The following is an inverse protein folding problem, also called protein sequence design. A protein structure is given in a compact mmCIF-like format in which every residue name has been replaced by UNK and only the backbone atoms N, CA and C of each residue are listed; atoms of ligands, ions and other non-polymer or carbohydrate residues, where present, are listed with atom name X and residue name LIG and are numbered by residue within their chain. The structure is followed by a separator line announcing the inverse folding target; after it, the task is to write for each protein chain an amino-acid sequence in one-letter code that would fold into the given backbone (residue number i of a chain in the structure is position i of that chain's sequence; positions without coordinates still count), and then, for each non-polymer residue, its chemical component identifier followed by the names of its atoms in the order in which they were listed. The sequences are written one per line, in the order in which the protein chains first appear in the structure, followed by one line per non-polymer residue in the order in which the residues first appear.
data_IF_722748225307
#
_entry.id   IF_722748225307
#
_cell.length_a   1.000
_cell.length_b   1.000
_cell.length_c   1.000
_cell.angle_alpha   90.00
_cell.angle_beta   90.00
_cell.angle_gamma   90.00
#
_symmetry.space_group_name_H-M   'P 1'
#
loop_
_entity.id
_entity.type
_entity.pdbx_description
1 polymer ?
#
# COMPACT_ATOMS: atom_id res chain seq x y z
N UNK A 1 37.14 -21.02 -10.71
CA UNK A 1 37.09 -19.71 -9.45
C UNK A 1 35.67 -20.15 -8.66
N UNK A 2 36.00 -20.41 -7.57
CA UNK A 2 34.67 -20.70 -6.41
C UNK A 2 35.00 -19.73 -5.63
N UNK A 3 33.72 -18.67 -5.85
CA UNK A 3 33.49 -17.60 -4.67
C UNK A 3 32.52 -18.39 -3.65
N UNK A 4 33.18 -17.98 -2.65
CA UNK A 4 32.61 -18.67 -1.19
C UNK A 4 31.47 -18.18 -1.12
N UNK A 5 30.28 -18.68 -0.50
CA UNK A 5 29.15 -17.89 -0.52
C UNK A 5 29.22 -16.68 0.44
N UNK A 6 28.32 -15.68 0.04
CA UNK A 6 28.62 -14.40 0.91
C UNK A 6 28.23 -14.38 2.32
N UNK A 7 29.00 -14.26 3.27
CA UNK A 7 28.41 -14.73 5.02
C UNK A 7 27.09 -13.85 4.83
N UNK A 8 25.77 -14.18 5.60
CA UNK A 8 24.69 -13.76 5.86
C UNK A 8 24.82 -12.32 6.39
N UNK A 9 24.55 -11.25 5.85
CA UNK A 9 24.80 -9.78 6.05
C UNK A 9 23.94 -9.99 7.83
N UNK A 10 24.71 -9.62 8.34
CA UNK A 10 23.80 -8.60 9.98
C UNK A 10 22.79 -8.14 9.75
N UNK A 11 21.63 -8.74 10.49
CA UNK A 11 20.20 -8.10 10.42
C UNK A 11 20.73 -7.11 11.22
N UNK A 12 20.78 -5.74 10.68
CA UNK A 12 20.65 -4.00 11.54
C UNK A 12 19.40 -4.54 12.80
N UNK A 13 19.25 -4.10 13.46
CA UNK A 13 18.24 -3.75 14.56
C UNK A 13 17.69 -3.26 14.34
N UNK A 14 18.31 -1.90 13.72
CA UNK A 14 17.63 -0.51 13.14
C UNK A 14 16.96 -0.72 12.15
N UNK A 15 17.84 -1.78 11.15
CA UNK A 15 17.00 -2.10 9.80
C UNK A 15 16.09 -3.05 9.99
N UNK A 16 16.03 -3.48 11.14
CA UNK A 16 14.68 -4.70 11.24
C UNK A 16 13.35 -3.69 11.46
N UNK A 17 13.48 -2.31 12.54
CA UNK A 17 12.60 -1.68 12.85
C UNK A 17 12.37 -0.96 11.46
N UNK A 18 13.10 -0.26 10.40
CA UNK A 18 12.79 0.02 8.96
C UNK A 18 12.22 -0.63 8.39
N UNK A 19 12.24 -2.14 8.65
CA UNK A 19 11.63 -3.32 7.70
C UNK A 19 10.15 -3.69 8.50
N UNK A 20 9.49 -2.52 9.27
CA UNK A 20 8.09 -3.47 10.08
C UNK A 20 7.24 -3.29 8.51
N UNK A 21 6.61 -4.47 8.76
CA UNK A 21 5.46 -5.01 7.35
C UNK A 21 4.90 -4.30 7.23
N UNK A 22 4.38 -3.61 6.01
CA UNK A 22 3.07 -2.55 6.60
C UNK A 22 2.22 -2.82 6.88
N UNK A 23 1.90 -4.38 6.90
CA UNK A 23 0.45 -4.64 7.86
C UNK A 23 1.19 -4.48 9.24
N UNK A 24 2.25 -4.31 9.80
CA UNK A 24 2.83 -4.07 11.14
C UNK A 24 2.27 -2.49 11.33
N UNK A 25 2.51 -1.86 10.63
CA UNK A 25 2.62 -0.20 10.71
C UNK A 25 1.19 0.62 10.24
N UNK A 26 0.22 -0.08 9.45
CA UNK A 26 -0.60 0.43 9.00
C UNK A 26 -2.49 -0.65 8.79
N UNK A 27 -2.22 -1.60 9.04
CA UNK A 27 -2.99 -3.15 9.86
C UNK A 27 -3.54 -4.10 8.52
N UNK A 28 -2.81 -3.27 7.41
CA UNK A 28 -3.12 -3.51 6.04
C UNK A 28 -2.30 -3.99 4.82
N UNK A 29 -1.87 -4.65 4.02
CA UNK A 29 -1.31 -4.65 3.21
C UNK A 29 -2.25 -4.40 1.82
N UNK A 30 -1.50 -3.64 0.79
CA UNK A 30 -2.24 -3.09 -0.41
C UNK A 30 -2.39 -4.77 -1.07
N UNK A 31 -3.69 -4.94 -1.70
CA UNK A 31 -3.60 -6.15 -2.27
C UNK A 31 -4.19 -5.19 -3.87
N UNK A 32 -3.68 -6.26 -5.19
CA UNK A 32 -3.89 -5.12 -6.23
C UNK A 32 -5.57 -6.30 -6.61
N UNK A 33 -6.50 -5.60 -7.16
CA UNK A 33 -7.56 -6.29 -7.53
C UNK A 33 -8.70 -6.23 -6.20
N UNK A 34 -8.11 -5.62 -4.98
CA UNK A 34 -9.36 -4.93 -4.11
C UNK A 34 -9.76 -3.85 -4.11
N UNK A 35 -11.18 -3.60 -2.98
CA UNK A 35 -11.38 -3.14 -2.63
C UNK A 35 -10.55 -2.30 -1.26
N UNK A 36 -10.87 -0.58 -1.49
CA UNK A 36 -10.10 0.37 -0.29
C UNK A 36 -11.17 1.36 -0.08
N UNK A 37 -11.55 1.97 0.97
CA UNK A 37 -12.02 3.09 0.78
C UNK A 37 -11.02 3.80 1.36
N UNK A 38 -10.88 5.07 0.45
CA UNK A 38 -9.86 6.29 0.79
C UNK A 38 -10.75 7.64 0.18
N UNK A 39 -9.93 8.58 0.73
CA UNK A 39 -10.56 9.95 0.72
C UNK A 39 -9.55 10.50 -0.52
N UNK A 40 -10.66 10.44 -1.94
CA UNK A 40 -9.89 10.97 -2.91
C UNK A 40 -10.94 12.86 -3.23
N UNK A 41 -9.91 13.73 -3.24
CA UNK A 41 -10.53 15.27 -2.75
C UNK A 41 -11.14 15.79 -4.51
N UNK A 42 -10.14 15.08 -5.47
CA UNK A 42 -11.00 14.55 -6.94
C UNK A 42 -12.61 14.94 -7.57
N UNK A 43 -12.67 13.41 -6.64
CA UNK A 43 -14.01 12.83 -6.62
C UNK A 43 -15.26 13.34 -5.11
N UNK A 44 -14.92 13.01 -4.30
CA UNK A 44 -15.56 13.89 -2.90
C UNK A 44 -14.23 14.30 -2.24
N UNK A 45 -14.40 15.21 -1.70
CA UNK A 45 -14.17 15.91 -0.90
C UNK A 45 -14.41 15.94 1.08
N UNK A 46 -15.64 15.76 1.00
CA UNK A 46 -16.34 15.37 2.06
C UNK A 46 -16.18 13.81 3.02
N UNK A 47 -16.11 13.19 1.83
CA UNK A 47 -16.35 11.55 2.40
C UNK A 47 -15.38 10.88 1.39
N UNK A 48 -14.97 9.53 2.40
CA UNK A 48 -14.33 8.29 1.66
C UNK A 48 -14.62 7.96 0.45
N UNK A 49 -14.63 7.37 -0.79
CA UNK A 49 -14.79 6.74 -1.76
C UNK A 49 -13.95 5.49 -1.92
N UNK A 50 -15.12 4.25 -2.47
CA UNK A 50 -14.78 2.89 -2.39
C UNK A 50 -14.28 3.28 -3.76
N UNK A 51 -12.47 2.74 -4.02
CA UNK A 51 -11.91 2.54 -4.88
C UNK A 51 -11.60 1.30 -5.10
N UNK A 52 -10.76 0.53 -6.41
CA UNK A 52 -10.38 -0.48 -6.14
C UNK A 52 -8.69 -0.33 -6.81
N UNK A 53 -8.15 -0.68 -6.42
CA UNK A 53 -6.61 -0.90 -6.36
C UNK A 53 -6.41 -1.00 -7.72
N UNK A 54 -6.15 -0.92 -9.00
CA UNK A 54 -5.85 -1.68 -10.13
C UNK A 54 -4.04 -2.12 -10.08
N UNK A 55 -2.74 -0.81 -9.18
CA UNK A 55 -1.63 -1.74 -9.11
C UNK A 55 -0.91 -0.64 -7.84
N UNK A 56 0.09 -1.51 -7.52
CA UNK A 56 0.49 -0.83 -5.88
C UNK A 56 2.15 -0.95 -6.64
N UNK A 57 2.99 0.23 -6.83
CA UNK A 57 4.33 -0.16 -6.75
C UNK A 57 5.01 0.21 -5.42
N UNK A 58 6.41 0.26 -5.16
CA UNK A 58 6.80 1.02 -4.15
C UNK A 58 6.75 2.26 -3.39
N UNK A 59 5.86 3.29 -4.58
CA UNK A 59 6.20 4.62 -4.34
C UNK A 59 4.50 5.48 -4.38
N UNK A 60 3.82 4.28 -5.09
CA UNK A 60 2.41 4.76 -5.90
C UNK A 60 1.46 3.66 -5.72
N UNK A 61 0.04 4.45 -5.88
CA UNK A 61 -0.65 3.04 -5.76
C UNK A 61 -2.25 3.74 -6.69
N UNK A 62 -2.13 3.12 -7.86
CA UNK A 62 -3.07 3.66 -8.68
C UNK A 62 -4.49 2.55 -8.43
N UNK A 63 -5.47 3.76 -8.35
CA UNK A 63 -6.88 3.33 -7.96
C UNK A 63 -7.27 3.86 -8.74
N UNK A 64 -9.04 2.86 -9.16
CA UNK A 64 -10.09 2.96 -9.86
C UNK A 64 -11.34 3.73 -9.00
N UNK A 65 -12.07 4.44 -9.54
CA UNK A 65 -13.10 4.60 -9.22
C UNK A 65 -14.19 5.53 -10.24
N UNK A 66 -15.39 5.11 -10.46
CA UNK A 66 -16.63 5.20 -11.44
C UNK A 66 -15.41 5.46 -13.31
N UNK A 67 -15.08 4.91 -13.22
CA UNK A 67 -13.87 4.67 -14.70
C UNK A 67 -13.14 5.35 -14.98
N UNK A 68 -12.74 6.37 -13.33
CA UNK A 68 -11.57 6.91 -13.97
C UNK A 68 -10.31 6.60 -12.89
N UNK A 69 -9.39 6.26 -12.99
CA UNK A 69 -7.71 6.18 -12.43
C UNK A 69 -7.32 7.19 -11.95
N UNK A 70 -6.78 7.07 -10.93
CA UNK A 70 -5.84 8.11 -9.73
C UNK A 70 -4.76 7.31 -9.35
N UNK A 71 -4.09 8.49 -9.09
CA UNK A 71 -2.77 8.00 -8.79
C UNK A 71 -2.73 8.47 -7.47
N UNK A 72 -2.23 8.08 -6.56
CA UNK A 72 -1.66 8.52 -4.99
C UNK A 72 -0.47 7.79 -4.52
N UNK A 73 0.00 8.71 -3.87
CA UNK A 73 1.47 8.04 -3.26
C UNK A 73 1.06 7.17 -1.83
N UNK A 74 1.94 6.15 -2.04
CA UNK A 74 1.28 4.69 -1.62
C UNK A 74 1.73 4.84 0.32
N UNK A 75 2.64 6.27 0.44
CA UNK A 75 2.14 6.27 2.22
C UNK A 75 1.31 6.79 2.39
N UNK A 76 0.79 7.80 1.73
CA UNK A 76 -0.60 8.51 1.87
C UNK A 76 -1.46 7.64 1.81
N UNK A 77 -2.26 6.98 0.83
CA UNK A 77 -2.52 5.72 0.59
C UNK A 77 -3.21 4.75 1.80
N UNK A 78 -1.92 4.39 2.50
CA UNK A 78 -2.01 3.51 3.51
C UNK A 78 -2.36 4.72 4.94
N UNK A 79 -2.11 5.35 4.99
CA UNK A 79 -2.53 6.21 6.35
C UNK A 79 -3.72 7.20 6.29
N UNK A 80 -4.29 6.76 4.95
CA UNK A 80 -5.57 7.40 5.01
C UNK A 80 -7.03 6.54 4.61
N UNK A 81 -6.20 5.52 4.21
CA UNK A 81 -7.20 4.30 3.61
C UNK A 81 -7.24 3.04 4.48
N UNK A 82 -8.40 2.17 4.08
CA UNK A 82 -8.76 1.33 5.53
C UNK A 82 -9.26 0.01 3.89
N UNK A 83 -9.09 -1.07 4.03
CA UNK A 83 -9.40 -2.35 3.56
C UNK A 83 -11.35 -2.46 3.26
N UNK A 84 -11.80 -2.66 2.50
CA UNK A 84 -13.36 -3.16 2.99
C UNK A 84 -13.54 -4.66 2.44
N UNK A 85 -13.89 -4.59 3.84
CA UNK A 85 -13.76 -6.18 4.25
C UNK A 85 -15.16 -6.69 4.02
N UNK A 86 -16.14 -5.93 3.92
CA UNK A 86 -17.69 -6.14 3.62
C UNK A 86 -18.05 -6.25 1.93
N UNK A 87 -17.12 -6.47 1.63
CA UNK A 87 -17.09 -6.77 -0.17
C UNK A 87 -16.87 -8.22 -0.39
N UNK A 88 -17.74 -8.86 0.21
CA UNK A 88 -18.35 -10.67 -0.23
C UNK A 88 -19.74 -10.63 -0.91
#
# INVERSE_FOLDING_TARGET
MFFPPLPPRPRCPECERLHKSEKERYGFNIIEGYYYWTKIPEVKACCPVKVMVVEATAKTVTVTVNNKTFVKDRTDFLKSSWRDYDSF
#
